data_IF_481208313416
#
_entry.id   IF_481208313416
#
_cell.length_a   1.000
_cell.length_b   1.000
_cell.length_c   1.000
_cell.angle_alpha   90.00
_cell.angle_beta   90.00
_cell.angle_gamma   90.00
#
_symmetry.space_group_name_H-M   'P 1'
#
loop_
_entity.id
_entity.type
_entity.pdbx_description
1 polymer ?
#
# COMPACT_ATOMS: atom_id res chain seq x y z
N UNK A 1 -11.82 34.58 16.14
CA UNK A 1 -10.47 34.63 15.84
C UNK A 1 -9.87 35.32 17.26
N UNK A 2 -10.51 36.33 17.53
CA UNK A 2 -9.36 36.79 18.14
C UNK A 2 -9.56 36.25 20.04
N UNK A 3 -10.45 35.59 20.54
CA UNK A 3 -10.07 34.76 21.52
C UNK A 3 -8.96 33.25 21.98
N UNK A 4 -9.55 32.60 20.51
CA UNK A 4 -8.49 31.70 20.39
C UNK A 4 -7.52 31.77 19.29
N UNK A 5 -6.83 33.08 18.96
CA UNK A 5 -6.02 33.15 18.25
C UNK A 5 -4.33 32.27 19.02
N UNK A 6 -4.00 31.98 20.07
CA UNK A 6 -2.84 31.43 19.88
C UNK A 6 -3.26 30.05 19.75
N UNK A 7 -4.76 29.45 20.00
CA UNK A 7 -4.44 28.10 19.59
C UNK A 7 -4.86 27.93 17.90
N UNK A 8 -4.68 28.98 17.03
CA UNK A 8 -4.84 29.07 15.77
C UNK A 8 -3.18 29.05 15.33
N UNK A 9 -2.35 29.79 16.08
CA UNK A 9 -1.24 30.20 15.35
C UNK A 9 -0.07 28.96 15.88
N UNK A 10 -0.54 28.10 17.08
CA UNK A 10 -0.16 27.19 17.41
C UNK A 10 -0.56 26.08 16.57
N UNK A 11 -1.49 25.55 15.56
CA UNK A 11 -2.14 24.69 15.13
C UNK A 11 -1.27 25.22 13.89
N UNK A 12 -1.21 26.24 12.87
CA UNK A 12 -0.36 26.75 11.70
C UNK A 12 1.09 26.43 11.96
N UNK A 13 1.55 26.94 13.04
CA UNK A 13 2.61 26.44 13.45
C UNK A 13 3.43 24.77 13.51
N UNK A 14 2.38 24.17 13.75
CA UNK A 14 2.78 22.71 13.93
C UNK A 14 2.42 22.18 12.29
N UNK A 15 0.79 23.05 11.52
CA UNK A 15 1.09 22.20 10.26
C UNK A 15 2.64 22.51 9.32
N UNK A 16 3.01 23.72 9.39
CA UNK A 16 3.77 24.17 8.88
C UNK A 16 5.21 23.45 8.88
N UNK A 17 5.53 23.29 9.88
CA UNK A 17 6.80 22.33 10.82
C UNK A 17 6.56 21.01 10.17
N UNK A 18 5.61 20.30 10.53
CA UNK A 18 5.55 18.47 9.80
C UNK A 18 5.14 18.46 8.22
N UNK A 19 4.84 19.70 7.47
CA UNK A 19 4.92 19.49 5.98
C UNK A 19 5.92 19.65 5.61
N UNK A 20 6.82 21.02 6.53
CA UNK A 20 8.27 21.15 6.03
C UNK A 20 9.29 19.85 6.31
N UNK A 21 9.11 19.02 7.32
CA UNK A 21 9.83 17.79 7.30
C UNK A 21 9.41 16.68 6.45
N UNK A 22 8.36 16.59 6.29
CA UNK A 22 7.66 15.49 5.47
C UNK A 22 8.29 16.01 4.04
N UNK A 23 7.65 17.38 3.45
CA UNK A 23 9.00 17.74 2.16
C UNK A 23 9.65 18.01 1.73
N UNK A 24 11.11 18.04 3.37
CA UNK A 24 12.36 18.03 2.73
C UNK A 24 12.81 16.78 3.02
N UNK A 25 12.05 15.56 3.84
CA UNK A 25 12.72 14.23 3.88
C UNK A 25 12.23 13.45 2.53
N UNK A 26 10.94 13.77 1.69
CA UNK A 26 10.76 13.63 0.48
C UNK A 26 11.28 13.38 -0.71
N UNK A 27 12.38 15.07 -0.52
CA UNK A 27 12.76 15.27 -1.48
C UNK A 27 14.52 14.44 -1.36
N UNK A 28 14.22 13.77 -0.39
CA UNK A 28 15.77 12.99 0.59
C UNK A 28 15.37 11.43 -0.20
N UNK A 29 13.82 11.28 -0.20
CA UNK A 29 13.77 10.11 -0.71
C UNK A 29 13.56 9.99 -2.33
N UNK A 30 13.72 10.87 -2.68
CA UNK A 30 13.44 11.19 -4.09
C UNK A 30 15.13 10.81 -5.13
N UNK A 31 15.99 11.29 -3.85
CA UNK A 31 17.84 11.29 -4.47
C UNK A 31 18.36 9.98 -3.79
N UNK A 32 17.56 9.49 -2.83
CA UNK A 32 18.42 8.20 -2.34
C UNK A 32 17.61 6.88 -2.81
N UNK A 33 16.67 6.76 -3.95
CA UNK A 33 16.41 5.35 -3.63
C UNK A 33 17.10 4.73 -4.24
N UNK A 34 16.76 3.07 -4.27
CA UNK A 34 17.75 2.05 -5.15
C UNK A 34 17.82 2.60 -6.38
N UNK A 35 18.63 2.77 -7.38
CA UNK A 35 18.48 2.80 -8.56
C UNK A 35 17.73 1.00 -9.57
N UNK A 36 17.36 1.44 -10.40
CA UNK A 36 16.91 0.69 -11.19
C UNK A 36 18.16 0.66 -12.26
N UNK A 37 18.72 -0.68 -12.36
CA UNK A 37 20.38 -0.54 -13.55
C UNK A 37 20.05 -0.67 -14.71
N UNK A 38 20.37 0.05 -15.10
CA UNK A 38 20.07 0.09 -16.85
C UNK A 38 20.70 -1.38 -17.59
N UNK A 39 21.62 -2.00 -16.99
CA UNK A 39 21.81 -3.21 -17.42
C UNK A 39 22.25 -4.26 -16.55
N UNK A 40 22.63 -5.45 -16.23
CA UNK A 40 23.01 -6.37 -15.22
C UNK A 40 23.69 -6.93 -16.07
N UNK A 41 25.26 -7.42 -16.20
CA UNK A 41 26.16 -8.41 -16.68
C UNK A 41 27.01 -9.23 -15.74
N UNK A 42 27.06 -10.42 -16.67
CA UNK A 42 28.04 -10.83 -15.56
C UNK A 42 29.64 -10.43 -16.08
N UNK A 43 31.00 -10.63 -14.94
CA UNK A 43 31.98 -11.03 -15.19
C UNK A 43 32.50 -11.19 -16.36
N UNK A 44 31.98 -12.11 -17.11
CA UNK A 44 32.02 -13.18 -18.41
C UNK A 44 31.43 -11.78 -19.55
N UNK A 45 30.57 -10.69 -19.08
CA UNK A 45 30.08 -9.81 -20.29
C UNK A 45 28.84 -10.21 -20.77
N UNK A 46 28.33 -11.02 -20.02
CA UNK A 46 27.23 -11.98 -21.12
C UNK A 46 26.30 -10.77 -19.79
N UNK A 47 24.73 -10.48 -20.53
CA UNK A 47 23.85 -9.77 -20.47
C UNK A 47 23.24 -10.51 -19.87
N UNK A 48 22.47 -10.11 -18.36
CA UNK A 48 21.13 -10.68 -17.68
C UNK A 48 19.94 -10.45 -18.15
N UNK A 49 19.71 -9.28 -17.95
CA UNK A 49 18.57 -7.87 -17.69
C UNK A 49 19.20 -6.58 -18.16
N UNK A 50 17.67 -5.90 -18.75
CA UNK A 50 17.85 -4.69 -18.42
C UNK A 50 16.99 -4.02 -17.66
N UNK A 51 16.96 -2.20 -18.06
CA UNK A 51 15.72 -1.57 -16.83
C UNK A 51 14.41 -1.80 -17.44
N UNK A 52 14.33 -1.96 -19.19
CA UNK A 52 12.95 -2.45 -19.60
C UNK A 52 12.39 -3.72 -19.24
N UNK A 53 13.40 -4.70 -18.96
CA UNK A 53 12.53 -5.70 -18.56
C UNK A 53 12.49 -5.75 -17.43
N UNK A 54 12.76 -4.92 -16.33
CA UNK A 54 12.76 -5.13 -14.69
C UNK A 54 11.67 -4.23 -14.90
N UNK A 55 11.56 -2.91 -15.44
CA UNK A 55 10.36 -2.44 -15.64
C UNK A 55 8.88 -3.08 -15.85
N UNK A 56 8.79 -4.05 -17.11
CA UNK A 56 8.02 -4.68 -17.88
C UNK A 56 7.60 -5.92 -16.50
N UNK A 57 8.75 -6.28 -15.69
CA UNK A 57 8.46 -7.29 -14.68
C UNK A 57 7.60 -6.84 -13.30
N UNK A 58 7.97 -5.48 -13.49
CA UNK A 58 6.95 -4.69 -12.21
C UNK A 58 5.45 -4.56 -12.86
N UNK A 59 5.60 -4.77 -14.23
CA UNK A 59 3.88 -4.59 -14.84
C UNK A 59 3.02 -5.92 -14.72
N UNK A 60 4.08 -6.75 -14.98
CA UNK A 60 3.54 -7.98 -14.87
C UNK A 60 3.14 -8.29 -13.40
N UNK A 61 4.05 -7.94 -12.73
CA UNK A 61 3.62 -8.63 -11.06
C UNK A 61 2.77 -7.79 -10.48
N UNK A 62 2.01 -6.40 -11.25
CA UNK A 62 1.15 -5.67 -11.14
C UNK A 62 -0.29 -6.13 -11.43
N UNK A 63 -0.20 -6.64 -12.80
CA UNK A 63 -1.64 -7.28 -13.37
C UNK A 63 -1.77 -9.24 -12.49
N UNK A 64 -0.78 -9.13 -11.95
CA UNK A 64 -1.35 -10.75 -10.92
C UNK A 64 -2.47 -10.20 -9.85
N UNK A 65 -2.38 -9.09 -9.22
CA UNK A 65 -2.79 -8.64 -8.10
C UNK A 65 -1.62 -7.88 -7.27
N UNK A 66 -0.36 -7.88 -7.46
CA UNK A 66 0.46 -7.56 -6.62
C UNK A 66 0.72 -7.48 -5.50
N UNK A 67 0.68 -6.35 -4.33
CA UNK A 67 0.52 -6.62 -3.18
C UNK A 67 -0.59 -7.42 -2.43
N UNK A 68 -1.47 -7.98 -3.26
CA UNK A 68 -2.77 -8.80 -3.05
C UNK A 68 -2.43 -10.10 -2.89
N UNK A 69 -1.54 -10.26 -3.57
CA UNK A 69 -0.86 -12.28 -3.63
C UNK A 69 0.15 -12.44 -2.17
N UNK A 70 1.15 -11.71 -2.06
CA UNK A 70 2.46 -11.79 -1.14
C UNK A 70 3.06 -10.32 -1.20
N UNK A 71 4.01 -10.62 -0.77
CA UNK A 71 4.68 -9.22 -0.20
C UNK A 71 5.46 -8.45 -1.02
N UNK A 72 5.97 -7.66 -1.63
CA UNK A 72 7.57 -6.82 -1.52
C UNK A 72 7.61 -6.02 -0.75
N UNK A 73 9.23 -6.06 0.11
CA UNK A 73 9.59 -5.04 0.77
C UNK A 73 8.93 -4.93 2.24
N UNK A 74 8.21 -5.91 2.71
CA UNK A 74 7.38 -6.06 3.65
C UNK A 74 5.75 -5.89 3.03
N UNK A 75 5.11 -4.99 2.33
CA UNK A 75 3.85 -4.83 1.72
C UNK A 75 3.41 -5.42 1.28
N UNK A 76 2.00 -5.85 1.52
CA UNK A 76 1.35 -6.55 1.03
C UNK A 76 0.41 -7.81 1.88
N UNK A 77 0.25 -8.51 0.80
CA UNK A 77 -0.60 -9.68 1.60
C UNK A 77 0.11 -10.90 2.41
N UNK A 78 -0.14 -11.85 3.60
CA UNK A 78 0.13 -12.17 3.96
C UNK A 78 0.41 -13.67 4.23
N UNK A 79 -0.28 -14.55 2.80
CA UNK A 79 -0.57 -15.68 2.98
C UNK A 79 0.99 -16.21 1.75
N UNK A 80 0.91 -15.64 0.96
CA UNK A 80 1.79 -16.18 0.19
C UNK A 80 3.27 -15.34 0.71
N UNK A 81 4.62 -15.54 0.32
CA UNK A 81 5.67 -15.33 1.10
C UNK A 81 5.83 -13.54 0.90
N UNK A 82 7.06 -12.86 1.29
CA UNK A 82 7.71 -11.98 0.69
C UNK A 82 8.45 -12.02 -0.78
N UNK A 83 8.70 -11.65 -1.99
CA UNK A 83 9.33 -12.33 -2.76
C UNK A 83 10.41 -11.75 -2.63
N UNK A 84 10.42 -10.18 -2.16
CA UNK A 84 12.04 -10.03 -1.97
C UNK A 84 12.79 -10.63 -1.00
N UNK A 85 12.12 -10.98 -0.27
CA UNK A 85 12.86 -11.92 0.83
C UNK A 85 13.27 -13.22 0.40
N UNK A 86 12.16 -14.26 -0.33
CA UNK A 86 12.04 -15.53 -0.55
C UNK A 86 12.93 -15.76 -1.72
N UNK A 87 12.95 -14.55 -3.15
CA UNK A 87 14.11 -14.45 -3.80
C UNK A 87 15.34 -14.45 -3.59
N UNK A 88 15.62 -13.66 -2.12
CA UNK A 88 16.95 -13.24 -1.32
C UNK A 88 17.62 -14.60 -0.80
N UNK A 89 17.02 -15.58 -0.20
CA UNK A 89 16.92 -16.37 0.64
C UNK A 89 17.47 -17.71 -0.30
N UNK A 90 16.86 -17.80 -1.30
CA UNK A 90 16.98 -18.76 -2.19
C UNK A 90 17.89 -18.81 -3.14
N UNK A 91 18.64 -17.02 -3.62
CA UNK A 91 19.45 -17.02 -4.23
C UNK A 91 20.72 -17.16 -3.59
N UNK A 92 20.59 -16.93 -2.00
CA UNK A 92 21.92 -17.08 -1.36
C UNK A 92 22.67 -18.61 -1.45
N UNK A 93 21.55 -19.64 -1.02
CA UNK A 93 21.78 -20.96 -0.81
C UNK A 93 21.59 -21.66 -2.15
N UNK A 94 21.04 -21.17 -3.42
CA UNK A 94 21.88 -21.90 -5.11
C UNK A 94 23.17 -21.13 -4.83
N UNK A 95 23.44 -20.06 -4.55
CA UNK A 95 24.89 -19.76 -4.71
C UNK A 95 26.11 -20.24 -3.74
N UNK A 96 25.64 -20.85 -2.47
CA UNK A 96 26.07 -21.62 -1.40
C UNK A 96 26.38 -22.99 -1.98
N UNK A 97 25.09 -23.38 -2.50
CA UNK A 97 25.22 -24.53 -2.97
C UNK A 97 26.32 -25.01 -4.02
N UNK A 98 26.70 -24.28 -5.28
CA UNK A 98 27.08 -24.10 -6.21
C UNK A 98 28.28 -23.66 -5.78
N UNK A 99 28.63 -23.18 -4.80
CA UNK A 99 29.83 -22.88 -4.36
C UNK A 99 30.89 -23.92 -3.49
N UNK A 100 29.97 -24.60 -3.23
CA UNK A 100 30.24 -26.16 -2.35
C UNK A 100 30.56 -26.87 -3.34
N UNK A 101 30.06 -27.33 -4.39
CA UNK A 101 30.09 -28.29 -5.18
C UNK A 101 31.37 -27.60 -6.10
N UNK A 102 31.66 -26.38 -6.85
CA UNK A 102 33.10 -26.00 -6.58
C UNK A 102 34.11 -26.45 -5.68
N UNK A 103 34.18 -26.50 -4.55
CA UNK A 103 34.71 -26.50 -3.78
C UNK A 103 35.17 -27.70 -3.23
N UNK A 104 34.24 -28.86 -2.74
CA UNK A 104 34.13 -30.16 -2.46
C UNK A 104 33.54 -31.11 -2.90
N UNK A 105 32.59 -31.00 -4.02
CA UNK A 105 32.04 -31.42 -4.72
C UNK A 105 30.71 -32.21 -3.90
N UNK A 106 30.22 -31.56 -3.06
CA UNK A 106 29.39 -31.84 -2.03
C UNK A 106 28.05 -31.00 -1.78
N UNK A 107 27.05 -30.97 -1.25
CA UNK A 107 26.13 -29.59 -1.17
C UNK A 107 26.51 -28.90 0.01
N UNK A 108 26.13 -27.98 0.32
CA UNK A 108 26.61 -26.61 1.27
C UNK A 108 26.66 -27.47 2.51
N UNK A 109 24.97 -28.10 3.17
CA UNK A 109 24.80 -28.51 4.30
C UNK A 109 25.56 -29.57 4.90
N UNK A 110 26.25 -30.30 3.85
CA UNK A 110 27.37 -31.38 3.95
C UNK A 110 28.97 -31.16 4.13
N UNK A 111 29.63 -29.51 4.27
CA UNK A 111 30.42 -28.85 4.20
C UNK A 111 30.96 -29.08 6.56
N UNK A 112 32.18 -29.52 6.33
CA UNK A 112 32.42 -28.84 7.42
C UNK A 112 32.40 -27.48 7.94
N UNK A 113 32.37 -27.27 9.35
CA UNK A 113 32.08 -25.45 9.95
C UNK A 113 32.40 -24.87 9.49
N UNK A 114 34.08 -25.31 8.96
CA UNK A 114 35.17 -24.24 8.24
C UNK A 114 34.89 -23.97 7.05
N UNK A 115 34.61 -24.82 6.22
CA UNK A 115 33.76 -24.44 4.98
C UNK A 115 32.79 -23.87 5.00
N UNK A 116 32.01 -23.88 5.51
CA UNK A 116 30.73 -23.49 6.01
C UNK A 116 31.37 -21.62 6.04
N UNK A 117 31.81 -21.65 7.10
CA UNK A 117 31.81 -19.93 7.66
C UNK A 117 33.04 -19.58 6.65
N UNK A 118 33.94 -20.24 5.74
CA UNK A 118 34.77 -19.49 4.50
C UNK A 118 33.65 -19.35 3.45
N UNK A 119 32.38 -19.72 2.78
CA UNK A 119 32.13 -19.46 2.07
C UNK A 119 30.57 -18.88 2.32
N UNK A 120 30.05 -18.60 3.55
CA UNK A 120 29.12 -17.72 4.20
C UNK A 120 29.94 -15.91 3.83
N UNK A 121 31.61 -15.94 4.63
CA UNK A 121 32.36 -14.33 4.33
C UNK A 121 32.50 -14.27 2.68
N UNK A 122 32.39 -15.17 1.95
CA UNK A 122 32.65 -14.85 0.32
C UNK A 122 31.35 -14.48 -0.09
N UNK A 123 30.46 -14.88 0.03
CA UNK A 123 28.93 -14.65 -0.04
C UNK A 123 28.37 -13.21 0.94
N UNK A 124 28.65 -13.25 1.72
CA UNK A 124 28.87 -11.64 2.41
C UNK A 124 29.25 -10.94 1.51
N UNK A 125 30.70 -10.69 1.41
CA UNK A 125 31.08 -9.74 0.54
C UNK A 125 30.74 -9.73 -0.82
N UNK A 126 30.40 -10.50 -1.65
CA UNK A 126 29.94 -10.44 -2.76
C UNK A 126 28.46 -10.08 -2.62
N UNK A 127 27.39 -10.19 -2.00
CA UNK A 127 26.46 -9.52 -2.15
C UNK A 127 26.17 -8.19 -1.29
N UNK A 128 26.74 -7.98 -0.79
CA UNK A 128 26.81 -6.68 0.17
C UNK A 128 27.52 -5.64 -0.50
N UNK A 129 28.63 -5.66 -1.16
CA UNK A 129 29.25 -5.14 -2.04
C UNK A 129 28.49 -4.15 -3.40
N UNK A 130 28.54 -3.17 -3.17
CA UNK A 130 27.71 -2.43 -4.58
C UNK A 130 29.15 -2.47 -6.01
N UNK A 131 28.79 -2.99 -6.94
CA UNK A 131 29.14 -2.87 -7.88
C UNK A 131 28.51 -2.71 -9.42
N UNK A 132 27.51 -0.92 -8.40
CA UNK A 132 26.92 -0.55 -9.82
C UNK A 132 28.04 0.71 -10.00
N UNK A 133 27.98 0.60 -11.22
CA UNK A 133 29.07 1.82 -11.91
C UNK A 133 27.92 3.15 -12.15
N UNK A 134 28.17 4.20 -11.35
CA UNK A 134 27.28 5.42 -11.00
C UNK A 134 26.96 6.21 -12.69
N UNK A 135 27.80 6.02 -13.50
CA UNK A 135 28.09 7.07 -14.13
C UNK A 135 27.25 6.15 -15.41
N UNK A 136 27.14 4.64 -15.63
CA UNK A 136 26.84 3.62 -16.55
C UNK A 136 25.39 3.32 -16.29
N UNK A 137 24.72 3.00 -15.41
CA UNK A 137 24.01 2.14 -13.98
C UNK A 137 24.22 1.09 -14.37
N UNK A 138 25.02 0.22 -14.33
CA UNK A 138 25.37 -1.05 -14.92
C UNK A 138 25.68 -1.76 -13.38
N UNK A 139 25.08 -2.72 -13.47
CA UNK A 139 25.64 -4.03 -12.25
C UNK A 139 26.07 -5.10 -12.82
N UNK A 140 27.22 -4.77 -12.18
CA UNK A 140 28.12 -6.49 -12.71
C UNK A 140 28.03 -7.23 -11.64
N UNK A 141 27.96 -8.70 -11.72
CA UNK A 141 27.60 -9.89 -11.13
C UNK A 141 28.37 -10.75 -11.20
N UNK A 142 29.03 -12.10 -10.56
CA UNK A 142 29.73 -13.00 -11.09
C UNK A 142 29.15 -14.05 -11.42
N UNK A 143 29.90 -14.65 -12.37
CA UNK A 143 29.19 -15.87 -13.53
C UNK A 143 28.62 -16.63 -12.19
N UNK A 144 29.10 -16.88 -11.43
CA UNK A 144 28.46 -17.92 -10.09
C UNK A 144 26.58 -17.40 -9.86
N UNK A 145 26.91 -16.14 -9.32
CA UNK A 145 25.51 -15.44 -8.97
C UNK A 145 24.61 -15.90 -9.88
N UNK A 146 25.02 -15.09 -10.97
CA UNK A 146 24.18 -15.51 -12.41
C UNK A 146 23.58 -16.87 -12.62
N UNK A 147 24.22 -17.92 -12.12
CA UNK A 147 23.48 -19.02 -12.35
C UNK A 147 22.74 -19.42 -11.28
N UNK A 148 22.67 -19.06 -10.04
CA UNK A 148 21.94 -19.24 -8.94
C UNK A 148 20.75 -17.86 -9.30
N UNK A 149 21.23 -17.05 -9.78
CA UNK A 149 19.47 -16.46 -10.28
C UNK A 149 18.58 -17.10 -11.39
N UNK A 150 19.77 -17.99 -12.46
CA UNK A 150 18.55 -18.75 -13.41
C UNK A 150 17.92 -19.77 -12.48
N UNK A 151 19.05 -20.50 -11.95
CA UNK A 151 18.12 -21.73 -10.78
C UNK A 151 16.59 -21.14 -10.26
N UNK A 152 17.18 -20.09 -9.48
CA UNK A 152 15.71 -19.48 -8.88
C UNK A 152 14.93 -18.50 -10.03
N UNK A 153 14.91 -18.03 -10.94
CA UNK A 153 14.15 -17.74 -12.06
C UNK A 153 12.87 -18.85 -12.10
N UNK A 154 13.83 -20.25 -12.70
CA UNK A 154 12.96 -21.60 -12.79
C UNK A 154 12.22 -21.61 -11.90
N UNK A 155 12.47 -21.68 -10.78
CA UNK A 155 11.26 -21.72 -9.94
C UNK A 155 10.16 -20.81 -9.89
N UNK A 156 10.29 -19.68 -9.96
CA UNK A 156 9.52 -18.63 -9.78
C UNK A 156 8.35 -18.42 -11.04
N UNK A 157 9.19 -18.71 -11.96
CA UNK A 157 8.38 -18.83 -13.54
C UNK A 157 7.14 -20.15 -13.49
N UNK A 158 8.11 -21.43 -12.85
CA UNK A 158 7.18 -22.67 -12.58
C UNK A 158 5.80 -22.35 -11.29
N UNK A 159 6.21 -21.50 -10.82
CA UNK A 159 5.39 -21.21 -9.33
C UNK A 159 4.14 -20.01 -10.08
N UNK A 160 4.62 -19.00 -11.15
CA UNK A 160 3.49 -18.50 -11.54
C UNK A 160 2.77 -19.01 -12.55
N UNK A 161 3.32 -20.09 -13.16
CA UNK A 161 2.47 -20.78 -14.24
C UNK A 161 1.27 -22.36 -13.49
N UNK A 162 1.06 -22.90 -14.21
CA UNK A 162 0.87 -24.02 -14.24
C UNK A 162 1.25 -25.44 -13.42
N UNK A 163 2.59 -25.49 -13.34
CA UNK A 163 3.51 -26.83 -12.92
C UNK A 163 3.00 -27.87 -12.10
N UNK A 164 2.65 -28.96 -12.37
CA UNK A 164 2.20 -30.14 -11.58
C UNK A 164 3.14 -29.88 -10.20
N UNK A 165 4.16 -29.94 -10.21
CA UNK A 165 5.19 -29.98 -9.33
C UNK A 165 4.98 -29.14 -7.84
N UNK A 166 4.71 -27.99 -8.43
CA UNK A 166 4.40 -26.62 -7.28
C UNK A 166 3.18 -26.59 -7.04
N UNK A 167 2.00 -27.13 -7.38
CA UNK A 167 0.59 -27.04 -6.78
C UNK A 167 0.59 -27.36 -5.89
N UNK A 168 1.26 -27.76 -5.04
CA UNK A 168 1.09 -27.56 -3.29
C UNK A 168 1.26 -26.42 -2.75
N UNK A 169 2.52 -25.82 -3.55
CA UNK A 169 2.95 -24.99 -2.97
C UNK A 169 1.96 -23.55 -3.28
N UNK A 170 1.11 -23.44 -4.77
CA UNK A 170 0.25 -22.68 -5.20
C UNK A 170 -0.82 -22.86 -3.63
N UNK A 171 -0.86 -23.61 -3.64
CA UNK A 171 -2.21 -24.01 -2.83
C UNK A 171 -2.11 -23.43 -1.25
N UNK A 172 -1.31 -23.92 -0.92
CA UNK A 172 0.25 -23.54 0.34
C UNK A 172 -0.32 -21.56 0.47
N UNK A 173 0.13 -21.16 -0.68
CA UNK A 173 0.18 -19.43 -0.82
C UNK A 173 -1.30 -18.84 -0.99
N UNK A 174 -1.68 -19.78 -1.96
CA UNK A 174 -3.71 -19.18 -1.82
C UNK A 174 -3.44 -18.63 -3.37
N UNK A 175 -1.97 -19.04 -3.96
CA UNK A 175 -2.10 -18.41 -5.41
C UNK A 175 -2.84 -19.73 -6.62
N UNK A 176 -4.02 -18.81 -7.45
CA UNK A 176 -4.60 -19.58 -8.51
C UNK A 176 -3.64 -20.40 -9.15
N UNK A 177 -3.66 -21.59 -9.90
CA UNK A 177 -3.55 -22.22 -11.16
C UNK A 177 -3.30 -21.30 -12.24
N UNK A 178 -2.12 -21.17 -12.82
CA UNK A 178 -1.87 -20.26 -14.10
C UNK A 178 -2.03 -18.86 -13.45
N UNK A 179 -1.31 -18.64 -12.54
CA UNK A 179 -1.33 -16.91 -12.14
C UNK A 179 -1.22 -16.26 -13.50
N UNK A 180 -0.21 -16.35 -13.93
CA UNK A 180 0.69 -15.42 -15.25
C UNK A 180 1.00 -16.43 -16.65
N UNK A 181 -0.22 -16.43 -17.28
CA UNK A 181 -0.24 -17.43 -18.60
C UNK A 181 0.95 -16.92 -19.57
N UNK A 182 1.16 -15.91 -19.43
CA UNK A 182 2.72 -15.46 -20.62
C UNK A 182 3.88 -15.90 -20.03
N UNK A 183 4.37 -16.72 -20.18
CA UNK A 183 5.99 -17.40 -20.31
C UNK A 183 7.08 -16.26 -20.46
N UNK A 184 6.96 -15.08 -21.23
CA UNK A 184 7.59 -14.44 -21.71
C UNK A 184 7.46 -13.34 -20.22
N UNK A 185 6.11 -13.09 -20.05
CA UNK A 185 5.98 -12.16 -18.44
C UNK A 185 6.13 -13.01 -17.42
N UNK A 186 6.47 -13.86 -17.34
CA UNK A 186 6.99 -14.64 -15.93
C UNK A 186 8.18 -14.54 -15.95
N UNK A 187 9.27 -14.56 -17.17
CA UNK A 187 10.38 -14.23 -17.25
C UNK A 187 10.92 -13.00 -16.96
N UNK A 188 10.07 -11.92 -17.47
CA UNK A 188 10.53 -10.42 -16.89
C UNK A 188 9.96 -10.46 -15.10
N UNK A 189 9.03 -11.27 -14.50
CA UNK A 189 8.25 -11.08 -12.99
C UNK A 189 9.77 -11.09 -12.10
N UNK A 190 10.34 -12.01 -12.98
CA UNK A 190 11.65 -13.29 -12.25
C UNK A 190 12.52 -12.30 -11.82
N UNK A 191 13.32 -10.98 -13.10
CA UNK A 191 13.91 -9.62 -13.24
C UNK A 191 13.71 -8.52 -11.89
N UNK A 192 12.35 -8.42 -11.76
CA UNK A 192 11.88 -7.73 -10.90
C UNK A 192 11.99 -8.03 -9.30
N UNK A 193 11.70 -9.57 -9.50
CA UNK A 193 12.13 -10.02 -7.75
C UNK A 193 13.40 -9.75 -7.48
N UNK A 194 14.37 -10.63 -8.95
CA UNK A 194 16.04 -10.31 -8.52
C UNK A 194 15.97 -8.46 -8.00
N UNK A 195 15.61 -7.67 -8.95
CA UNK A 195 16.09 -6.01 -8.60
C UNK A 195 15.36 -6.13 -7.02
N UNK A 196 14.43 -6.41 -6.80
CA UNK A 196 13.66 -6.05 -5.26
C UNK A 196 15.03 -6.58 -4.30
N UNK A 197 15.03 -8.12 -4.44
CA UNK A 197 16.47 -8.51 -3.47
C UNK A 197 17.91 -8.04 -3.77
N UNK A 198 18.33 -7.38 -4.67
CA UNK A 198 19.62 -7.11 -4.89
C UNK A 198 19.29 -5.81 -4.22
N UNK A 199 18.27 -4.70 -4.19
CA UNK A 199 18.37 -3.77 -3.74
C UNK A 199 18.32 -3.66 -1.64
N UNK A 200 17.72 -4.92 -1.64
CA UNK A 200 17.83 -5.55 -0.37
C UNK A 200 19.27 -6.01 0.12
N UNK A 201 20.06 -6.33 -0.16
CA UNK A 201 21.11 -7.14 -0.16
C UNK A 201 22.01 -5.92 0.05
N UNK A 202 22.20 -5.25 -1.15
CA UNK A 202 23.25 -4.38 -1.38
C UNK A 202 23.31 -2.98 -0.56
N UNK A 203 24.58 -2.90 -0.07
CA UNK A 203 24.92 -1.76 0.27
C UNK A 203 25.04 -0.13 0.23
N UNK A 204 24.49 0.57 0.61
CA UNK A 204 24.70 2.38 -0.15
C UNK A 204 26.00 2.25 -0.25
N UNK A 205 26.16 3.16 -1.39
CA UNK A 205 27.93 3.68 -1.39
C UNK A 205 27.94 4.89 -0.39
N UNK A 206 29.02 4.22 0.30
CA UNK A 206 29.79 5.31 1.35
C UNK A 206 29.06 4.90 2.79
N UNK A 207 28.23 3.50 3.04
CA UNK A 207 27.52 3.13 4.17
C UNK A 207 27.21 1.77 4.55
N UNK A 208 27.29 1.03 5.42
CA UNK A 208 27.03 -0.36 5.90
C UNK A 208 25.89 -0.74 6.20
N UNK A 209 24.67 0.06 5.53
CA UNK A 209 23.74 -0.71 5.25
C UNK A 209 22.92 -0.31 4.23
N UNK A 210 22.30 -1.15 3.48
CA UNK A 210 21.49 -1.46 2.67
C UNK A 210 20.60 -0.71 2.09
N UNK A 211 20.11 -0.84 0.71
CA UNK A 211 19.59 0.40 0.47
C UNK A 211 17.99 0.57 0.99
N UNK A 212 17.83 -1.36 1.24
CA UNK A 212 16.09 -0.91 2.48
C UNK A 212 16.58 -0.69 3.58
N UNK A 213 18.29 -0.06 4.35
CA UNK A 213 18.27 -0.33 5.57
C UNK A 213 18.22 -2.00 6.33
N UNK A 214 18.89 -2.47 5.98
CA UNK A 214 19.46 -3.81 5.91
C UNK A 214 18.10 -5.13 6.65
N UNK A 215 16.98 -4.59 5.59
CA UNK A 215 15.77 -5.58 5.86
C UNK A 215 15.94 -6.56 4.12
N UNK A 216 15.54 -7.50 4.17
CA UNK A 216 14.76 -8.48 5.53
C UNK A 216 16.15 -9.00 6.11
N UNK A 217 15.39 -9.15 7.59
CA UNK A 217 16.21 -10.23 8.47
C UNK A 217 16.99 -11.63 7.61
N UNK A 218 18.38 -11.54 7.72
CA UNK A 218 18.61 -12.66 6.66
C UNK A 218 20.62 -12.66 7.03
N UNK A 219 20.45 -13.60 7.74
CA UNK A 219 21.82 -14.07 8.72
C UNK A 219 22.92 -14.42 7.57
N UNK A 220 22.78 -14.90 7.42
CA UNK A 220 23.79 -15.66 5.99
C UNK A 220 24.63 -13.95 5.12
N UNK A 221 24.09 -12.90 4.99
CA UNK A 221 25.01 -11.90 4.59
C UNK A 221 24.53 -10.72 5.61
N UNK A 222 24.21 -10.87 6.78
CA UNK A 222 24.48 -10.70 7.85
C UNK A 222 23.53 -9.13 8.19
N UNK A 223 22.72 -9.57 7.60
CA UNK A 223 21.05 -8.11 7.11
C UNK A 223 20.64 -8.45 8.78
N UNK A 224 21.23 -7.38 9.59
CA UNK A 224 20.50 -7.15 10.73
C UNK A 224 20.49 -5.42 11.29
N UNK A 225 19.48 -5.45 12.05
CA UNK A 225 19.34 -3.83 13.01
C UNK A 225 20.52 -3.21 12.48
N UNK A 226 20.13 -2.29 11.74
CA UNK A 226 21.61 -0.95 12.29
C UNK A 226 21.93 -0.33 13.49
N UNK A 227 22.68 0.10 14.25
CA UNK A 227 22.89 0.89 14.72
C UNK A 227 21.75 2.38 14.99
N UNK A 228 21.88 2.71 14.46
CA UNK A 228 21.15 4.02 14.23
C UNK A 228 19.49 3.18 14.39
N UNK A 229 18.97 2.01 13.70
CA UNK A 229 17.89 1.41 13.77
C UNK A 229 17.36 1.33 15.54
N UNK A 230 18.31 0.81 16.21
CA UNK A 230 17.88 0.40 18.07
C UNK A 230 18.34 1.59 18.25
N UNK A 231 19.14 2.61 18.29
CA UNK A 231 18.72 4.01 18.90
C UNK A 231 17.60 4.81 18.71
N UNK A 232 17.19 4.65 17.31
CA UNK A 232 15.70 5.47 17.25
C UNK A 232 14.90 4.88 17.79
N UNK A 233 14.75 3.60 17.98
CA UNK A 233 13.86 2.84 18.45
C UNK A 233 13.24 3.30 20.05
N UNK A 234 14.51 3.01 20.75
CA UNK A 234 14.73 3.48 22.11
C UNK A 234 14.67 4.78 22.34
N UNK A 235 14.53 5.78 21.47
CA UNK A 235 14.24 7.21 21.60
C UNK A 235 12.82 6.98 21.63
N UNK A 236 12.39 6.95 20.22
CA UNK A 236 10.56 6.57 20.51
C UNK A 236 10.06 6.13 21.41
N UNK A 237 10.48 5.37 22.36
CA UNK A 237 9.39 4.96 23.70
C UNK A 237 9.90 6.02 24.94
N UNK A 238 10.89 6.70 24.57
CA UNK A 238 10.92 7.64 25.54
C UNK A 238 10.33 8.99 25.77
N UNK A 239 10.10 9.29 24.42
CA UNK A 239 9.34 10.47 23.51
C UNK A 239 8.13 9.60 23.85
N UNK A 240 7.93 8.77 23.65
CA UNK A 240 6.21 8.56 23.97
C UNK A 240 5.71 8.48 24.76
N UNK A 241 6.71 7.46 25.86
CA UNK A 241 6.21 8.02 27.56
C UNK A 241 6.40 9.21 28.42
N UNK A 242 7.04 10.16 28.13
CA UNK A 242 7.54 11.46 28.11
C UNK A 242 6.13 12.36 27.54
N UNK A 243 5.87 12.06 26.18
CA UNK A 243 4.99 13.32 25.65
C UNK A 243 3.05 12.71 26.48
N UNK A 244 2.95 11.30 27.13
CA UNK A 244 2.27 11.04 27.42
C UNK A 244 2.08 10.99 29.13
N UNK A 245 3.08 11.27 29.85
CA UNK A 245 3.05 11.92 31.16
C UNK A 245 3.21 13.66 31.16
N UNK A 246 3.99 14.34 30.27
CA UNK A 246 3.21 15.77 30.09
C UNK A 246 2.59 16.04 29.48
N UNK A 247 1.63 15.36 28.78
CA UNK A 247 -0.18 15.46 28.37
C UNK A 247 -0.88 15.46 29.02
N UNK A 248 -0.52 14.11 30.10
CA UNK A 248 -1.20 14.67 31.11
C UNK A 248 -0.88 15.19 32.45
N UNK A 249 -0.46 15.50 32.51
CA UNK A 249 0.13 16.47 33.55
C UNK A 249 -0.02 18.12 33.10
N UNK A 250 0.31 17.97 32.10
CA UNK A 250 -0.60 19.50 31.19
C UNK A 250 -2.25 19.64 31.39
N UNK A 251 -2.49 18.74 31.17
CA UNK A 251 -4.10 18.94 31.24
C UNK A 251 -4.78 18.77 32.66
N UNK A 252 -4.06 17.94 33.36
CA UNK A 252 -4.09 18.26 34.99
C UNK A 252 -4.24 19.63 35.79
N UNK A 253 -3.05 20.32 35.13
CA UNK A 253 -2.83 21.57 35.71
C UNK A 253 -3.49 22.65 35.15
N UNK A 254 -4.01 22.67 33.65
CA UNK A 254 -4.20 23.52 32.82
C UNK A 254 -5.80 23.38 32.73
N UNK A 255 -6.27 22.47 32.74
CA UNK A 255 -7.67 22.22 32.72
C UNK A 255 -8.71 22.92 33.69
N UNK A 256 -9.60 23.61 33.37
CA UNK A 256 -10.86 24.10 34.28
C UNK A 256 -11.85 23.67 34.08
N UNK A 257 -12.75 23.11 35.07
CA UNK A 257 -14.07 22.81 34.65
C UNK A 257 -14.86 24.05 34.61
N UNK A 258 -15.41 23.75 33.28
CA UNK A 258 -16.31 24.85 33.02
C UNK A 258 -17.67 24.00 33.06
N UNK A 259 -18.45 24.84 33.74
CA UNK A 259 -20.06 24.32 34.01
C UNK A 259 -20.43 23.92 32.95
N UNK A 260 -21.05 22.49 33.07
CA UNK A 260 -22.02 21.94 31.23
C UNK A 260 -22.99 23.07 31.54
N UNK A 261 -23.05 23.19 30.16
CA UNK A 261 -24.39 24.15 29.41
C UNK A 261 -25.74 23.26 29.93
N UNK A 262 -26.76 23.88 30.58
CA UNK A 262 -28.05 22.96 30.41
C UNK A 262 -28.25 22.57 29.20
N UNK A 263 -28.89 21.31 29.37
CA UNK A 263 -29.27 20.20 27.96
C UNK A 263 -30.89 21.02 27.66
N UNK A 264 -30.87 21.20 26.17
CA UNK A 264 -31.98 21.17 25.67
C UNK A 264 -33.48 20.68 25.81
N UNK A 265 -34.41 20.76 26.05
CA UNK A 265 -35.45 20.25 26.63
C UNK A 265 -36.58 19.08 25.20
N UNK A 266 -35.91 19.92 24.34
CA UNK A 266 -36.46 19.35 22.73
C UNK A 266 -35.18 19.08 21.96
N UNK A 267 -34.95 18.39 21.32
CA UNK A 267 -33.89 17.96 20.04
C UNK A 267 -33.77 19.32 18.89
N UNK A 268 -33.23 20.27 19.29
CA UNK A 268 -32.97 20.92 18.12
C UNK A 268 -32.74 21.01 16.82
N UNK A 269 -32.17 19.57 16.39
CA UNK A 269 -31.66 18.90 14.90
C UNK A 269 -32.97 18.15 14.24
N UNK A 270 -33.80 18.10 15.23
CA UNK A 270 -35.75 17.80 14.80
C UNK A 270 -36.36 18.54 14.58
N UNK A 271 -36.14 19.55 15.37
CA UNK A 271 -36.91 20.96 15.00
C UNK A 271 -37.04 21.33 13.94
N UNK A 272 -35.91 21.42 13.05
CA UNK A 272 -35.36 22.46 11.32
C UNK A 272 -35.83 21.37 10.59
N UNK A 273 -36.71 20.12 10.68
CA UNK A 273 -37.25 19.59 9.57
C UNK A 273 -36.46 18.72 8.23
N UNK A 274 -36.47 18.07 7.58
CA UNK A 274 -35.71 17.11 6.63
C UNK A 274 -35.79 17.47 5.51
N UNK A 275 -34.78 18.60 4.89
CA UNK A 275 -34.69 18.74 3.46
C UNK A 275 -34.67 17.82 2.75
N UNK A 276 -34.74 18.23 1.04
CA UNK A 276 -34.87 17.38 0.21
C UNK A 276 -33.63 16.54 0.26
N UNK A 277 -32.35 17.28 -0.08
CA UNK A 277 -31.05 16.53 -0.07
C UNK A 277 -30.76 15.51 1.33
N UNK A 278 -31.40 16.46 2.28
CA UNK A 278 -31.49 15.08 3.67
C UNK A 278 -31.87 13.68 3.21
N UNK A 279 -32.72 13.85 2.76
CA UNK A 279 -33.86 12.97 2.58
C UNK A 279 -33.57 11.95 1.22
N UNK A 280 -32.80 12.47 0.84
CA UNK A 280 -31.92 11.81 -0.41
C UNK A 280 -30.83 10.51 -0.35
N UNK A 281 -30.16 11.33 1.13
CA UNK A 281 -29.18 10.07 1.44
C UNK A 281 -29.68 8.92 2.55
N UNK A 282 -31.05 8.54 2.36
CA UNK A 282 -31.46 7.13 2.35
C UNK A 282 -30.50 6.17 1.83
N UNK A 283 -30.51 6.25 0.58
CA UNK A 283 -29.67 5.34 -0.38
C UNK A 283 -28.12 5.43 -0.25
N UNK A 284 -27.86 6.39 0.01
CA UNK A 284 -26.24 6.09 0.62
C UNK A 284 -25.60 5.76 2.43
N UNK A 285 -26.72 5.99 3.00
CA UNK A 285 -26.96 4.47 4.15
C UNK A 285 -27.01 3.26 3.91
N UNK A 286 -27.90 3.21 2.82
CA UNK A 286 -28.11 1.73 2.68
C UNK A 286 -26.90 1.40 1.55
N UNK A 287 -26.40 1.82 0.75
CA UNK A 287 -25.00 1.63 0.28
C UNK A 287 -24.10 1.28 0.81
N UNK A 288 -23.80 2.25 2.27
CA UNK A 288 -22.86 1.92 3.25
C UNK A 288 -23.03 0.47 3.77
N UNK A 289 -24.19 0.09 4.37
CA UNK A 289 -24.53 -1.01 5.02
C UNK A 289 -24.63 -2.19 4.06
N UNK A 290 -24.98 -1.72 2.64
CA UNK A 290 -24.58 -3.12 1.79
C UNK A 290 -23.33 -3.47 1.48
N UNK A 291 -22.23 -2.50 1.37
CA UNK A 291 -20.76 -2.55 1.04
C UNK A 291 -20.64 -2.89 2.15
N UNK A 292 -20.43 -2.80 3.61
CA UNK A 292 -20.18 -3.13 4.66
C UNK A 292 -20.81 -4.77 5.23
N UNK A 293 -21.87 -5.05 4.52
CA UNK A 293 -21.65 -6.69 4.59
C UNK A 293 -20.89 -7.65 3.61
N UNK A 294 -21.42 -6.64 2.42
CA UNK A 294 -20.49 -7.41 1.51
C UNK A 294 -18.85 -7.34 1.55
N UNK A 295 -18.14 -6.41 2.15
CA UNK A 295 -16.99 -6.05 2.68
C UNK A 295 -16.68 -7.76 3.82
N UNK A 296 -17.60 -7.59 4.83
CA UNK A 296 -17.45 -8.76 5.90
C UNK A 296 -17.55 -10.29 5.31
N UNK A 297 -18.65 -10.21 4.05
CA UNK A 297 -18.39 -11.61 3.48
C UNK A 297 -17.57 -11.67 2.61
N UNK A 298 -16.43 -10.74 1.85
CA UNK A 298 -15.10 -11.44 1.13
C UNK A 298 -14.03 -11.44 2.41
N UNK A 299 -14.28 -10.71 3.31
CA UNK A 299 -13.39 -10.66 4.39
C UNK A 299 -13.37 -12.88 4.74
N UNK A 300 -14.97 -12.71 4.77
CA UNK A 300 -14.35 -14.47 5.42
C UNK A 300 -14.09 -15.47 4.25
N UNK A 301 -14.69 -15.00 3.34
CA UNK A 301 -14.24 -15.71 1.67
C UNK A 301 -12.64 -15.61 1.66
N UNK A 302 -12.02 -14.25 1.78
CA UNK A 302 -10.43 -14.18 2.00
C UNK A 302 -9.82 -15.41 3.03
N UNK A 303 -10.14 -15.25 4.04
CA UNK A 303 -9.82 -15.73 5.18
C UNK A 303 -9.99 -17.50 4.85
N UNK A 304 -10.96 -18.51 4.16
CA UNK A 304 -10.80 -19.35 3.32
C UNK A 304 -9.89 -19.84 3.29
N UNK A 305 -9.66 -19.06 2.03
CA UNK A 305 -8.79 -19.58 1.36
C UNK A 305 -6.94 -19.50 2.12
N UNK A 306 -7.04 -19.65 3.41
CA UNK A 306 -6.06 -19.18 3.99
C UNK A 306 -5.94 -20.66 5.12
N UNK A 307 -7.08 -21.78 4.70
CA UNK A 307 -7.16 -22.55 5.38
C UNK A 307 -7.50 -23.59 4.48
N UNK A 308 -8.06 -23.90 3.23
CA UNK A 308 -8.06 -24.64 2.51
C UNK A 308 -7.51 -24.32 0.80
N UNK A 309 -6.34 -23.64 1.04
CA UNK A 309 -6.22 -23.21 -0.06
C UNK A 309 -6.92 -22.69 -1.08
N UNK A 310 -7.04 -23.40 -2.54
CA UNK A 310 -7.60 -22.73 -3.38
C UNK A 310 -8.79 -23.72 -3.26
N UNK A 311 -9.57 -24.33 -2.97
CA UNK A 311 -10.85 -24.93 -2.60
C UNK A 311 -11.76 -24.22 -1.74
N UNK A 312 -12.91 -23.61 -1.77
CA UNK A 312 -14.19 -23.55 -1.26
C UNK A 312 -14.91 -24.94 -0.76
N UNK A 313 -15.03 -25.51 0.37
CA UNK A 313 -15.59 -26.65 0.66
C UNK A 313 -15.51 -27.57 -0.66
N UNK A 314 -14.45 -27.75 -1.19
CA UNK A 314 -14.67 -28.82 -2.09
C UNK A 314 -14.50 -28.60 -3.41
N UNK A 315 -15.06 -27.24 -3.83
CA UNK A 315 -15.09 -26.98 -5.29
C UNK A 315 -14.09 -25.51 -5.35
N UNK A 316 -13.12 -25.61 -6.67
CA UNK A 316 -12.29 -24.69 -6.86
C UNK A 316 -12.85 -23.68 -7.58
N UNK A 317 -13.13 -22.56 -6.88
CA UNK A 317 -13.45 -21.07 -7.61
C UNK A 317 -12.35 -20.13 -7.54
N UNK A 318 -11.37 -20.88 -7.05
CA UNK A 318 -10.14 -19.73 -7.06
C UNK A 318 -9.27 -19.66 -8.79
N UNK A 319 -10.30 -20.22 -9.94
CA UNK A 319 -10.09 -19.73 -11.52
C UNK A 319 -10.92 -18.24 -11.70
N UNK A 320 -12.00 -18.26 -11.12
CA UNK A 320 -12.37 -17.42 -11.37
C UNK A 320 -12.63 -16.10 -10.08
N UNK A 321 -12.34 -16.15 -8.67
CA UNK A 321 -12.38 -15.70 -7.66
C UNK A 321 -10.72 -15.91 -6.72
N UNK A 322 -9.83 -16.32 -7.31
CA UNK A 322 -8.72 -16.00 -6.46
C UNK A 322 -8.75 -15.24 -5.09
N UNK A 323 -7.81 -15.53 -4.55
CA UNK A 323 -7.68 -14.96 -3.12
C UNK A 323 -6.98 -13.42 -3.35
N UNK A 324 -6.32 -13.54 -4.16
CA UNK A 324 -5.88 -12.24 -4.55
C UNK A 324 -6.81 -10.60 -4.92
N UNK A 325 -7.88 -11.32 -5.58
CA UNK A 325 -9.31 -10.69 -6.05
C UNK A 325 -9.95 -10.40 -4.66
N UNK A 326 -10.41 -11.38 -4.45
CA UNK A 326 -11.27 -12.00 -2.78
C UNK A 326 -10.53 -10.57 -1.74
N UNK A 327 -9.29 -10.17 -1.73
CA UNK A 327 -8.77 -9.40 -0.72
C UNK A 327 -8.81 -8.29 -1.29
N UNK A 328 -8.58 -8.21 -2.65
CA UNK A 328 -8.37 -6.73 -3.00
C UNK A 328 -9.80 -5.97 -3.00
N UNK A 329 -11.09 -7.11 -3.25
CA UNK A 329 -12.20 -6.13 -3.52
C UNK A 329 -12.48 -6.18 -1.49
N UNK A 330 -12.24 -7.22 -0.90
CA UNK A 330 -12.26 -6.63 0.83
C UNK A 330 -11.63 -5.60 1.52
N UNK A 331 -10.38 -5.27 0.73
CA UNK A 331 -9.75 -3.58 1.38
C UNK A 331 -10.40 -2.72 0.72
N UNK A 332 -11.00 -3.07 -0.56
CA UNK A 332 -11.58 -1.89 -1.70
C UNK A 332 -12.80 -1.27 -1.04
N UNK A 333 -13.93 -2.11 -0.70
CA UNK A 333 -15.32 -2.17 -0.49
C UNK A 333 -15.10 -1.47 1.28
N UNK A 334 -13.74 -1.98 1.94
CA UNK A 334 -13.52 -1.19 3.36
C UNK A 334 -13.48 0.54 3.08
N UNK A 335 -12.79 0.76 2.06
CA UNK A 335 -12.15 2.04 1.93
C UNK A 335 -13.65 3.00 1.50
N UNK A 336 -14.26 2.13 0.24
CA UNK A 336 -15.53 2.72 0.01
C UNK A 336 -16.73 2.82 0.86
N UNK A 337 -16.89 1.90 2.29
CA UNK A 337 -18.17 2.05 2.73
C UNK A 337 -17.77 2.74 3.89
N UNK A 338 -16.95 3.11 4.20
CA UNK A 338 -16.03 3.96 5.03
C UNK A 338 -15.99 5.90 4.64
N UNK A 339 -15.64 5.75 3.67
CA UNK A 339 -15.51 7.07 3.12
C UNK A 339 -17.04 7.49 2.80
N UNK A 340 -17.80 6.82 2.06
CA UNK A 340 -18.85 7.02 2.05
C UNK A 340 -20.23 7.50 2.82
N UNK A 341 -19.83 6.65 4.05
CA UNK A 341 -20.42 7.37 5.70
C UNK A 341 -20.03 8.65 5.89
N UNK A 342 -18.76 9.25 5.49
CA UNK A 342 -18.37 10.31 6.50
C UNK A 342 -18.61 11.21 4.80
N UNK A 343 -18.76 11.15 3.78
CA UNK A 343 -19.24 11.76 2.81
C UNK A 343 -20.95 12.05 2.91
N UNK A 344 -21.86 11.28 3.62
CA UNK A 344 -23.63 11.22 3.67
C UNK A 344 -23.04 12.24 5.11
N UNK A 345 -22.50 11.57 5.67
CA UNK A 345 -22.52 12.12 7.38
C UNK A 345 -22.62 14.16 6.95
N UNK A 346 -21.46 14.59 5.88
CA UNK A 346 -21.04 15.70 5.96
C UNK A 346 -22.16 16.32 4.68
N UNK A 347 -22.52 15.87 4.09
CA UNK A 347 -23.66 15.98 3.25
C UNK A 347 -25.11 16.34 3.91
N UNK A 348 -25.56 15.34 5.22
CA UNK A 348 -26.30 15.80 6.07
C UNK A 348 -26.43 16.95 6.78
N UNK A 349 -25.02 17.33 7.43
CA UNK A 349 -25.08 18.80 8.16
C UNK A 349 -24.76 19.93 7.19
N UNK A 350 -24.54 20.07 5.56
CA UNK A 350 -24.92 21.25 4.95
C UNK A 350 -25.68 21.81 5.03
N UNK A 351 -27.20 21.26 4.44
CA UNK A 351 -28.41 21.81 4.76
C UNK A 351 -28.57 22.34 6.61
N UNK A 352 -28.11 22.01 7.77
CA UNK A 352 -28.12 22.70 9.11
C UNK A 352 -27.22 23.87 9.17
N UNK A 353 -26.01 23.38 8.34
CA UNK A 353 -25.09 24.46 8.48
C UNK A 353 -25.79 25.84 7.72
N UNK A 354 -26.33 25.98 6.27
CA UNK A 354 -27.12 26.57 5.69
C UNK A 354 -28.57 26.94 6.47
N UNK A 355 -28.67 27.27 7.82
CA UNK A 355 -29.96 27.80 8.03
C UNK A 355 -31.37 26.59 8.09
N UNK A 356 -30.96 25.37 7.59
CA UNK A 356 -32.14 24.20 7.58
C UNK A 356 -32.65 24.26 5.92
N UNK A 357 -31.82 24.79 4.94
CA UNK A 357 -32.07 24.89 3.44
C UNK A 357 -31.04 24.38 2.57
N UNK A 358 -31.38 23.56 1.62
CA UNK A 358 -30.91 23.46 0.71
C UNK A 358 -30.35 24.80 -0.48
N UNK A 359 -29.16 24.70 -0.73
CA UNK A 359 -28.35 25.55 -1.63
C UNK A 359 -29.00 25.12 -3.13
N UNK A 360 -29.22 25.68 -4.00
CA UNK A 360 -29.60 25.96 -5.23
C UNK A 360 -29.13 23.87 -5.63
N UNK A 361 -30.35 23.75 -6.46
CA UNK A 361 -29.36 22.55 -7.03
C UNK A 361 -28.75 21.15 -6.27
N UNK A 362 -28.68 21.50 -4.97
CA UNK A 362 -28.34 20.15 -3.70
C UNK A 362 -28.60 18.98 -4.21
N UNK A 363 -30.08 18.75 -3.50
CA UNK A 363 -30.20 17.30 -4.00
C UNK A 363 -30.16 16.76 -5.24
N UNK A 364 -29.89 17.29 -6.37
CA UNK A 364 -29.69 17.02 -7.85
C UNK A 364 -28.00 16.73 -7.86
N UNK A 365 -27.30 17.48 -6.99
CA UNK A 365 -25.53 16.89 -6.97
C UNK A 365 -25.29 16.01 -5.91
N UNK A 366 -26.39 15.90 -4.90
CA UNK A 366 -26.18 14.44 -4.11
C UNK A 366 -26.37 13.35 -4.76
N UNK A 367 -27.40 13.47 -5.99
CA UNK A 367 -28.00 12.40 -6.57
C UNK A 367 -26.77 12.11 -7.78
N UNK A 368 -26.58 13.00 -8.40
CA UNK A 368 -25.19 12.69 -9.57
C UNK A 368 -23.78 11.86 -8.45
N UNK A 369 -23.80 12.69 -7.45
CA UNK A 369 -22.60 11.88 -6.90
C UNK A 369 -22.60 10.38 -6.32
N UNK A 370 -24.06 10.31 -5.43
CA UNK A 370 -24.35 8.86 -5.42
C UNK A 370 -24.15 7.76 -6.77
N UNK A 371 -25.13 7.93 -7.90
CA UNK A 371 -24.54 7.31 -8.90
C UNK A 371 -23.18 7.39 -9.40
N UNK A 372 -22.13 8.25 -9.49
CA UNK A 372 -21.04 8.53 -10.00
C UNK A 372 -20.12 7.22 -8.92
N UNK A 373 -20.50 7.30 -7.46
CA UNK A 373 -19.87 6.37 -6.55
C UNK A 373 -20.09 5.07 -6.82
N UNK A 374 -21.60 4.53 -7.66
CA UNK A 374 -21.98 3.26 -8.03
C UNK A 374 -21.50 2.78 -8.66
N UNK A 375 -21.09 3.22 -10.20
CA UNK A 375 -20.46 2.97 -11.41
C UNK A 375 -18.85 3.50 -10.58
N UNK A 376 -18.27 4.41 -9.88
CA UNK A 376 -16.65 3.73 -9.61
C UNK A 376 -16.33 2.19 -9.05
N UNK A 377 -17.30 2.35 -7.78
CA UNK A 377 -17.30 0.63 -7.45
C UNK A 377 -17.23 -0.10 -8.40
N UNK A 378 -18.47 -0.17 -8.98
CA UNK A 378 -18.65 -1.35 -10.16
C UNK A 378 -17.21 -1.71 -11.05
N UNK A 379 -17.32 -0.62 -12.26
CA UNK A 379 -16.18 0.03 -12.74
C UNK A 379 -14.89 -0.65 -12.21
N UNK A 380 -14.32 -0.03 -11.17
CA UNK A 380 -13.44 -0.39 -10.27
C UNK A 380 -12.97 -2.14 -10.10
N UNK A 381 -14.09 -3.01 -9.64
CA UNK A 381 -14.41 -4.20 -9.55
C UNK A 381 -14.21 -5.13 -10.36
N UNK A 382 -15.34 -4.55 -11.76
CA UNK A 382 -14.86 -5.37 -13.09
C UNK A 382 -13.19 -5.44 -13.35
N UNK A 383 -13.09 -3.95 -13.68
CA UNK A 383 -11.31 -3.96 -13.82
C UNK A 383 -10.62 -4.64 -13.31
N UNK A 384 -10.59 -4.57 -11.99
CA UNK A 384 -9.68 -5.48 -10.72
C UNK A 384 -9.71 -7.24 -11.55
N UNK A 385 -11.46 -7.72 -11.72
CA UNK A 385 -11.25 -8.86 -12.00
C UNK A 385 -10.78 -9.12 -13.31
N UNK A 386 -11.18 -8.15 -14.77
CA UNK A 386 -10.42 -8.83 -15.70
C UNK A 386 -8.80 -8.43 -16.03
N UNK A 387 -8.57 -7.67 -15.24
CA UNK A 387 -6.91 -7.55 -14.83
C UNK A 387 -6.26 -8.85 -14.35
N UNK A 388 -7.28 -9.78 -13.14
CA UNK A 388 -6.30 -10.56 -12.11
C UNK A 388 -6.23 -11.67 -12.83
N UNK A 389 -8.00 -12.12 -13.75
CA UNK A 389 -7.96 -12.89 -14.80
C UNK A 389 -7.34 -13.20 -15.65
N UNK A 390 -6.48 -12.25 -16.16
CA UNK A 390 -5.47 -12.07 -17.71
C UNK A 390 -6.47 -12.04 -18.85
N UNK A 391 -7.38 -11.37 -18.90
CA UNK A 391 -8.39 -11.07 -19.97
C UNK A 391 -8.20 -9.67 -20.58
N UNK A 392 -7.87 -8.99 -19.59
CA UNK A 392 -7.08 -7.27 -19.74
C UNK A 392 -5.69 -7.42 -20.52
N UNK A 393 -5.89 -6.56 -21.93
CA UNK A 393 -4.63 -6.56 -22.11
C UNK A 393 -3.55 -5.37 -21.44
N UNK A 394 -2.38 -5.84 -21.27
CA UNK A 394 -1.63 -5.57 -20.64
C UNK A 394 -1.24 -3.62 -20.27
N UNK A 395 -1.21 -3.39 -21.67
CA UNK A 395 -1.16 -2.21 -21.62
C UNK A 395 -2.67 -1.03 -21.23
N UNK A 396 -3.38 -1.72 -21.00
CA UNK A 396 -4.94 -0.67 -20.03
C UNK A 396 -4.81 -1.35 -18.48
N UNK A 397 -3.95 -2.48 -18.04
CA UNK A 397 -3.96 -2.73 -16.83
C UNK A 397 -4.02 -2.05 -15.78
N UNK A 398 -3.21 -1.03 -15.91
CA UNK A 398 -2.51 0.11 -14.83
C UNK A 398 -3.77 1.12 -15.06
N UNK A 399 -4.32 1.56 -16.32
CA UNK A 399 -4.92 2.53 -16.59
C UNK A 399 -6.47 2.05 -15.86
N UNK A 400 -7.17 0.58 -16.04
CA UNK A 400 -8.43 0.40 -15.82
C UNK A 400 -9.17 -0.82 -15.17
N UNK A 401 -7.55 -1.71 -15.31
CA UNK A 401 -7.34 -2.66 -14.16
C UNK A 401 -6.62 -3.07 -12.65
N UNK A 402 -5.85 -3.56 -12.51
CA UNK A 402 -5.48 -3.23 -10.99
C UNK A 402 -4.06 -2.28 -10.84
N UNK A 403 -3.84 -1.91 -10.47
CA UNK A 403 -2.39 -1.63 -10.06
C UNK A 403 -1.27 -1.86 -8.89
N UNK A 404 -2.38 -2.86 -8.57
CA UNK A 404 -1.15 -3.78 -7.69
C UNK A 404 -0.35 -3.41 -6.65
N UNK A 405 -0.89 -2.18 -5.79
CA UNK A 405 -0.26 -1.67 -4.86
C UNK A 405 -1.20 -1.56 -3.72
N UNK A 406 -1.51 -2.06 -2.59
CA UNK A 406 -2.84 -2.09 -1.70
C UNK A 406 -3.21 -0.80 -1.26
N UNK A 407 -4.34 -0.96 -0.88
CA UNK A 407 -5.08 0.43 -0.71
C UNK A 407 -5.36 1.61 -1.64
N UNK A 408 -4.73 1.47 -3.11
CA UNK A 408 -4.78 1.80 -4.46
C UNK A 408 -4.90 0.92 -5.64
N UNK A 409 -5.55 -0.28 -5.32
CA UNK A 409 -5.57 -1.41 -6.11
C UNK A 409 -6.76 -0.92 -7.57
N UNK A 410 -8.06 0.22 -7.24
CA UNK A 410 -8.47 0.29 -8.34
C UNK A 410 -7.16 0.87 -9.28
N UNK A 411 -7.60 0.59 -10.96
CA UNK A 411 -7.17 1.23 -12.34
C UNK A 411 -7.07 3.00 -12.52
N UNK A 412 -5.94 3.26 -12.88
CA UNK A 412 -5.81 4.86 -12.71
C UNK A 412 -6.65 5.70 -13.25
N UNK A 413 -7.74 5.47 -14.31
CA UNK A 413 -8.96 6.21 -14.67
C UNK A 413 -9.83 6.04 -13.04
N UNK A 414 -10.31 4.73 -12.70
CA UNK A 414 -10.95 4.79 -11.68
C UNK A 414 -10.96 5.77 -10.56
N UNK A 415 -9.56 5.80 -9.88
CA UNK A 415 -8.67 6.82 -9.75
C UNK A 415 -8.78 8.00 -9.37
N UNK A 416 -8.92 8.38 -10.83
CA UNK A 416 -9.13 10.13 -11.02
C UNK A 416 -10.86 10.01 -11.20
N UNK A 417 -11.44 9.34 -11.16
CA UNK A 417 -13.06 9.56 -11.26
C UNK A 417 -13.75 9.39 -9.88
N UNK A 418 -12.73 8.98 -8.62
CA UNK A 418 -12.87 9.02 -7.50
C UNK A 418 -12.46 10.12 -7.01
N UNK A 419 -11.14 10.51 -7.41
CA UNK A 419 -10.84 11.99 -6.99
C UNK A 419 -11.43 13.19 -7.46
N UNK A 420 -12.29 13.04 -8.80
CA UNK A 420 -13.43 13.96 -9.30
C UNK A 420 -14.63 13.88 -8.07
N UNK A 421 -15.17 12.62 -8.08
CA UNK A 421 -16.22 12.99 -6.61
C UNK A 421 -15.66 13.18 -5.41
N UNK A 422 -14.72 13.24 -4.81
CA UNK A 422 -14.59 13.92 -3.47
C UNK A 422 -14.28 15.44 -3.86
N UNK A 423 -13.30 15.63 -5.30
CA UNK A 423 -13.82 17.37 -5.36
C UNK A 423 -14.93 17.78 -5.40
N UNK A 424 -16.26 17.32 -6.29
CA UNK A 424 -17.33 17.49 -6.35
C UNK A 424 -18.29 17.21 -4.98
N UNK A 425 -18.37 16.71 -3.84
CA UNK A 425 -18.54 16.52 -3.26
C UNK A 425 -17.63 17.97 -1.77
N UNK A 426 -16.53 18.29 -2.42
CA UNK A 426 -15.79 19.11 -1.44
C UNK A 426 -16.88 20.55 -2.06
N UNK A 427 -17.34 20.62 -3.31
CA UNK A 427 -17.83 21.52 -3.80
C UNK A 427 -19.44 21.74 -2.82
N UNK A 428 -20.45 20.66 -3.20
CA UNK A 428 -21.35 20.50 -2.50
C UNK A 428 -21.26 21.06 -1.44
N UNK A 429 -20.32 20.52 -0.41
CA UNK A 429 -20.08 20.82 0.97
C UNK A 429 -19.83 22.65 1.76
N UNK A 430 -18.92 22.92 0.41
CA UNK A 430 -18.69 24.51 0.42
C UNK A 430 -19.72 25.32 -0.08
N UNK A 431 -20.44 25.05 -0.71
CA UNK A 431 -21.85 26.02 -1.41
C UNK A 431 -22.88 26.14 -0.01
N UNK A 432 -23.00 24.87 0.58
CA UNK A 432 -23.78 25.20 2.10
C UNK A 432 -23.01 25.94 3.00
N UNK A 433 -21.31 25.15 3.31
CA UNK A 433 -20.95 26.16 4.28
C UNK A 433 -20.90 27.70 4.34
N UNK A 434 -20.15 27.84 2.86
CA UNK A 434 -19.62 29.06 2.66
C UNK A 434 -20.48 30.51 3.03
N UNK A 435 -22.09 30.43 2.33
CA UNK A 435 -23.40 30.97 3.12
C UNK A 435 -22.80 31.52 4.36
N UNK A 436 -22.75 30.50 5.80
CA UNK A 436 -22.98 30.69 6.98
C UNK A 436 -21.79 32.23 7.67
N UNK A 437 -21.06 32.01 6.59
CA UNK A 437 -20.05 32.73 6.94
C UNK A 437 -20.29 34.40 7.02
N UNK A 438 -21.38 34.48 6.09
CA UNK A 438 -22.03 36.05 5.50
C UNK A 438 -22.86 36.47 7.08
N UNK A 439 -23.17 35.33 7.47
CA UNK A 439 -24.10 35.95 8.79
C UNK A 439 -23.51 36.95 10.06
N UNK A 440 -23.78 37.91 10.23
CA UNK A 440 -22.95 38.93 11.00
C UNK A 440 -23.48 38.21 12.89
N UNK A 441 -22.25 38.74 13.70
CA UNK A 441 -22.61 38.15 14.95
C UNK A 441 -22.77 37.42 15.66
N UNK A 442 -22.59 35.88 14.61
CA UNK A 442 -21.62 34.48 14.87
C UNK A 442 -20.13 34.53 15.43
N UNK A 443 -19.84 33.54 16.29
CA UNK A 443 -18.38 32.60 16.10
C UNK A 443 -18.31 31.54 15.12
N UNK A 444 -17.39 31.79 14.01
CA UNK A 444 -16.97 31.31 13.18
C UNK A 444 -15.72 30.40 13.03
N UNK A 445 -15.23 30.70 14.44
CA UNK A 445 -14.11 29.84 14.76
C UNK A 445 -13.82 28.27 14.63
N UNK A 446 -14.92 27.76 15.29
CA UNK A 446 -15.41 25.88 14.79
C UNK A 446 -16.13 25.91 13.81
N UNK A 447 -16.57 26.90 12.91
CA UNK A 447 -17.22 26.52 11.37
C UNK A 447 -15.68 26.58 10.55
N UNK A 448 -14.86 27.42 10.71
CA UNK A 448 -13.42 27.74 10.11
C UNK A 448 -12.83 26.41 10.04
N UNK A 449 -12.65 25.82 11.15
CA UNK A 449 -12.02 24.65 11.25
C UNK A 449 -12.45 23.26 10.82
N UNK A 450 -13.80 23.31 11.24
CA UNK A 450 -14.34 22.59 10.04
C UNK A 450 -14.32 22.37 8.69
N UNK A 451 -14.08 23.77 8.26
CA UNK A 451 -14.27 24.06 6.36
C UNK A 451 -12.73 23.49 6.30
N UNK A 452 -11.65 24.09 6.76
CA UNK A 452 -10.57 23.52 6.61
C UNK A 452 -10.45 21.48 6.91
N UNK A 453 -10.82 21.26 7.77
CA UNK A 453 -11.06 20.05 7.34
C UNK A 453 -11.15 19.02 6.34
N UNK A 454 -12.46 20.04 5.86
CA UNK A 454 -13.77 19.68 5.01
C UNK A 454 -12.42 19.08 3.73
N UNK A 455 -11.87 20.82 3.46
CA UNK A 455 -10.94 21.25 2.27
C UNK A 455 -9.72 20.24 2.44
N UNK A 456 -9.34 19.58 3.51
CA UNK A 456 -8.25 18.62 3.70
C UNK A 456 -8.79 17.05 3.25
N UNK A 457 -10.17 17.05 3.26
CA UNK A 457 -10.47 15.58 3.66
C UNK A 457 -10.79 15.40 1.62
N UNK A 458 -10.94 16.49 1.08
CA UNK A 458 -11.38 16.64 -0.46
C UNK A 458 -10.18 16.68 -1.14
N UNK A 459 -9.20 17.34 -0.62
CA UNK A 459 -7.68 17.73 -1.46
C UNK A 459 -6.95 16.56 -1.61
N UNK A 460 -6.79 15.94 -0.58
CA UNK A 460 -5.72 14.81 -0.07
C UNK A 460 -6.92 13.45 0.10
#
# INVERSE_FOLDING_TARGET
>A
MREYKKLWLLLIAVLVVTFGVLGWSGVEIYRQVPPIPAQVVTTSGKQLMTEEQILDGQTAWQSTGGMQIGSIWGHGAYQAPDWSADWLHRELLAWLDLAAQELAGVPYDQLDSREQAYLRDELKREYRSNTLNPETLVVTVTDRRAQAIEQVSGYYEKLYGADPELRGSRESFAMKEDTLPSAERRADLTKFFFWTAWAAATERPGSDVTYTNNWPHEPLIDNKPSTNNVIWSVISVVLLLAGIAFLVWGWAFTHREVPEPEAPKKDPLLAAGLTPSQRALGKYLLMVVGLFIFQILLGGFTAHYTVEGQTFYGIDVSQWFPYSLTRTWHLQTALFWIAAGFLAGGLFLVPLINGGKDPKYQKLGVDILFWALIVLVVGSYIGNYLAIAQVMPAHLNFWLGHQGYEYLELGRFWQIVKFLGLAFWLLLMLRGILPAFKNKGTDKNLLALLTFSIVAVGLF
#
